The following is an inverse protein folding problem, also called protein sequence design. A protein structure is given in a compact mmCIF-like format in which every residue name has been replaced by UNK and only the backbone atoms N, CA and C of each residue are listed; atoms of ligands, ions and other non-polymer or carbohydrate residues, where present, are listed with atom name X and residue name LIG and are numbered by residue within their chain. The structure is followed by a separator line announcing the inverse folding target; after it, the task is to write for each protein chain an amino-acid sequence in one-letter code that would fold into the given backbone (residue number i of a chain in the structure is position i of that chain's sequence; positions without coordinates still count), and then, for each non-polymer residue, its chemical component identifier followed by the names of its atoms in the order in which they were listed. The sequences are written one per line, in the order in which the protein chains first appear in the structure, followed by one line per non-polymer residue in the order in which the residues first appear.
data_IF_403769199418
#
_entry.id   IF_403769199418
#
_cell.length_a   1.000
_cell.length_b   1.000
_cell.length_c   1.000
_cell.angle_alpha   90.00
_cell.angle_beta   90.00
_cell.angle_gamma   90.00
#
_symmetry.space_group_name_H-M   'P 1'
#
loop_
_entity.id
_entity.type
_entity.pdbx_description
1 polymer ?
#
# COMPACT_ATOMS: atom_id res chain seq x y z
N UNK A 1 9.95 2.49 28.80
CA UNK A 1 9.46 3.71 28.79
C UNK A 1 9.82 3.97 26.91
N UNK A 2 8.78 4.11 26.17
CA UNK A 2 9.13 4.07 25.28
C UNK A 2 9.27 5.41 24.74
N UNK A 3 9.92 5.76 23.73
CA UNK A 3 10.56 7.21 23.25
C UNK A 3 9.83 7.41 21.59
N UNK A 4 9.48 8.89 21.72
CA UNK A 4 8.84 9.08 20.24
C UNK A 4 9.56 8.14 18.95
N UNK A 5 10.86 7.76 19.06
CA UNK A 5 11.74 7.36 17.89
C UNK A 5 11.34 5.32 18.26
N UNK A 6 10.85 5.39 19.48
CA UNK A 6 10.52 3.70 19.19
C UNK A 6 8.89 3.27 18.74
N UNK A 7 8.21 4.53 18.86
CA UNK A 7 7.03 4.91 18.68
C UNK A 7 6.98 4.56 16.61
N UNK A 8 7.68 5.50 16.22
CA UNK A 8 7.83 5.63 15.27
C UNK A 8 7.94 4.13 14.34
N UNK A 9 9.11 3.63 14.95
CA UNK A 9 9.43 2.02 14.59
C UNK A 9 7.87 1.00 14.56
N UNK A 10 7.47 0.72 15.53
CA UNK A 10 6.60 0.27 16.05
C UNK A 10 5.20 0.65 15.30
N UNK A 11 4.85 1.93 14.54
CA UNK A 11 4.06 2.19 13.62
C UNK A 11 5.08 2.15 12.10
N UNK A 12 5.85 2.37 11.75
CA UNK A 12 6.53 1.77 10.83
C UNK A 12 6.11 0.07 10.12
N UNK A 13 6.57 -0.74 11.51
CA UNK A 13 6.18 -1.77 10.94
C UNK A 13 4.37 -2.55 11.04
N UNK A 14 3.71 -2.00 11.70
CA UNK A 14 2.68 -1.93 11.96
C UNK A 14 1.82 -1.58 10.45
N UNK A 15 2.56 -0.23 9.83
CA UNK A 15 1.89 0.21 8.60
C UNK A 15 2.82 -0.63 7.36
N UNK A 16 3.69 -1.45 7.26
CA UNK A 16 3.75 -2.25 6.67
C UNK A 16 3.01 -3.45 6.39
N UNK A 17 2.78 -4.30 7.91
CA UNK A 17 1.73 -5.24 8.02
C UNK A 17 0.48 -5.38 7.59
N UNK A 18 -0.21 -3.86 7.44
CA UNK A 18 -1.70 -3.89 7.33
C UNK A 18 -2.00 -2.75 7.12
N UNK A 19 -0.79 -1.58 6.06
CA UNK A 19 -1.60 -0.96 5.15
C UNK A 19 -2.80 -0.99 4.32
N UNK A 20 -2.48 -2.24 3.60
CA UNK A 20 -3.77 -3.05 2.74
C UNK A 20 -4.82 -3.30 3.34
N UNK A 21 -5.04 -3.76 4.29
CA UNK A 21 -6.34 -3.88 5.27
C UNK A 21 -7.25 -2.46 5.76
N UNK A 22 -5.78 -1.59 6.40
CA UNK A 22 -6.61 -0.03 6.71
C UNK A 22 -7.33 0.96 5.31
N UNK A 23 -6.44 0.22 4.20
CA UNK A 23 -6.68 0.88 3.01
C UNK A 23 -8.44 0.36 2.71
N UNK A 24 -8.53 -0.77 2.59
CA UNK A 24 -10.00 -1.61 2.74
C UNK A 24 -11.16 -0.82 3.71
N UNK A 25 -10.67 0.05 4.44
CA UNK A 25 -11.92 0.17 5.59
C UNK A 25 -11.94 -0.78 6.53
N UNK A 26 -11.47 -2.17 6.31
CA UNK A 26 -11.57 -3.55 7.05
C UNK A 26 -11.08 -3.07 8.35
N UNK A 27 -11.35 -2.20 9.26
CA UNK A 27 -11.34 -2.65 11.03
C UNK A 27 -12.12 -3.89 11.92
N UNK A 28 -11.63 -4.86 11.31
CA UNK A 28 -12.36 -6.17 11.83
C UNK A 28 -12.12 -6.55 13.43
N UNK A 29 -10.92 -5.69 13.84
CA UNK A 29 -10.71 -6.00 14.74
C UNK A 29 -10.76 -4.53 16.01
N UNK A 30 -12.04 -3.88 15.45
CA UNK A 30 -12.15 -2.61 16.35
C UNK A 30 -10.56 -1.79 16.63
N UNK A 31 -9.91 -1.75 15.44
CA UNK A 31 -8.38 -0.94 16.22
C UNK A 31 -8.17 0.09 16.30
N UNK A 32 -9.12 0.96 15.94
CA UNK A 32 -9.53 2.50 15.63
C UNK A 32 -10.23 3.07 17.04
N UNK A 33 -9.87 3.70 17.81
CA UNK A 33 -8.75 4.68 17.71
C UNK A 33 -6.93 3.95 17.96
N UNK A 34 -6.28 3.50 17.52
CA UNK A 34 -5.12 3.11 17.36
C UNK A 34 -4.11 3.74 18.72
N UNK A 35 -4.40 2.80 20.41
CA UNK A 35 -4.11 3.05 21.61
C UNK A 35 -2.38 2.68 21.68
N UNK A 36 -1.00 3.69 22.09
CA UNK A 36 -0.06 3.34 22.04
C UNK A 36 0.50 3.31 23.82
N UNK A 37 0.20 2.18 24.13
CA UNK A 37 0.65 2.40 25.88
C UNK A 37 2.20 3.00 25.69
N UNK A 38 2.45 4.13 26.49
CA UNK A 38 3.66 4.60 26.37
C UNK A 38 4.73 3.84 27.19
N UNK A 39 4.00 3.06 28.89
CA UNK A 39 4.66 2.34 29.27
C UNK A 39 4.90 3.16 30.92
N UNK A 40 3.87 3.81 31.31
CA UNK A 40 4.01 4.36 32.52
C UNK A 40 4.90 3.79 33.74
N UNK A 41 5.96 4.13 34.08
CA UNK A 41 7.01 3.35 35.49
C UNK A 41 6.44 3.05 36.47
N UNK A 42 6.38 2.67 37.41
CA UNK A 42 5.93 2.06 38.86
C UNK A 42 6.85 2.97 39.83
N UNK A 43 6.39 3.77 40.43
CA UNK A 43 7.08 4.24 41.84
C UNK A 43 8.51 3.64 41.56
N UNK A 44 8.65 2.54 42.38
CA UNK A 44 9.83 2.01 42.55
C UNK A 44 10.40 2.14 41.23
N UNK A 45 10.47 1.78 40.02
CA UNK A 45 10.89 1.98 38.82
C UNK A 45 11.61 3.50 38.17
N UNK A 46 10.87 4.33 38.63
CA UNK A 46 10.94 5.90 38.25
C UNK A 46 12.35 6.28 39.25
N UNK A 47 12.02 5.49 40.76
CA UNK A 47 12.83 6.30 41.76
C UNK A 47 14.68 5.55 41.73
N UNK A 48 14.35 4.41 40.78
CA UNK A 48 16.10 3.66 40.39
C UNK A 48 16.57 4.45 39.41
N UNK A 49 15.65 4.91 38.36
CA UNK A 49 16.24 6.03 37.27
C UNK A 49 15.46 7.32 36.89
N UNK A 50 15.61 8.00 38.06
CA UNK A 50 14.78 9.33 38.12
C UNK A 50 14.98 10.39 36.61
N UNK A 51 16.31 10.14 36.57
CA UNK A 51 16.59 11.25 35.07
C UNK A 51 16.21 11.00 33.80
N UNK A 52 16.53 9.51 33.84
CA UNK A 52 16.00 8.75 32.80
C UNK A 52 14.06 8.51 31.68
N UNK A 53 13.23 8.70 33.24
CA UNK A 53 12.06 9.00 33.60
C UNK A 53 11.92 10.34 33.40
N UNK A 54 12.66 11.19 33.68
CA UNK A 54 12.54 12.66 33.39
C UNK A 54 12.44 13.20 31.97
N UNK A 55 13.81 12.73 31.26
CA UNK A 55 14.25 12.46 29.63
C UNK A 55 12.91 12.30 28.70
N UNK A 56 12.43 11.09 29.12
CA UNK A 56 11.32 10.24 28.65
C UNK A 56 10.26 11.32 28.78
N UNK A 57 9.91 11.78 29.73
CA UNK A 57 8.60 12.83 29.79
C UNK A 57 8.87 14.14 29.16
N UNK A 58 9.94 14.75 29.55
CA UNK A 58 10.61 15.92 28.67
C UNK A 58 10.55 15.61 27.01
N UNK A 59 10.79 14.31 26.54
CA UNK A 59 10.75 14.13 24.69
C UNK A 59 9.28 14.70 24.29
N UNK A 60 8.36 13.48 25.23
CA UNK A 60 7.51 13.82 25.12
C UNK A 60 6.40 14.93 25.00
N UNK A 61 6.81 16.07 25.95
CA UNK A 61 6.23 17.61 26.14
C UNK A 61 6.77 17.93 25.22
N UNK A 62 7.91 17.74 24.65
CA UNK A 62 8.55 18.66 23.52
C UNK A 62 7.92 18.34 22.06
N UNK A 63 7.71 16.46 21.96
CA UNK A 63 6.79 16.37 20.63
C UNK A 63 5.53 17.04 20.16
N UNK A 64 5.64 16.93 18.85
CA UNK A 64 4.33 18.02 18.04
C UNK A 64 4.43 17.10 17.12
N UNK A 65 4.01 16.28 17.05
CA UNK A 65 3.44 14.81 16.22
C UNK A 65 2.07 14.45 16.25
N UNK A 66 1.27 13.94 14.85
CA UNK A 66 -0.12 13.33 15.03
C UNK A 66 -0.05 12.70 15.86
N UNK A 67 -1.53 12.56 16.45
CA UNK A 67 -2.43 12.18 17.16
C UNK A 67 -2.55 12.86 18.60
N UNK A 68 -3.40 11.76 19.48
CA UNK A 68 -3.55 12.48 21.21
C UNK A 68 -2.92 12.17 21.90
N UNK A 69 -1.81 13.18 22.58
CA UNK A 69 -1.02 12.22 23.63
C UNK A 69 -1.97 12.34 24.81
N UNK A 70 -2.27 11.24 25.97
CA UNK A 70 -2.79 11.13 27.21
C UNK A 70 -1.80 11.24 28.17
N UNK A 71 -1.85 12.37 29.15
CA UNK A 71 -1.06 12.39 30.23
C UNK A 71 -1.77 11.79 31.67
N UNK A 72 -1.24 11.47 32.50
CA UNK A 72 -1.71 11.33 33.47
C UNK A 72 -1.13 11.42 34.98
N UNK A 73 -1.85 12.32 36.08
CA UNK A 73 -1.17 12.26 37.21
C UNK A 73 -0.81 11.28 38.52
N UNK A 74 0.34 11.06 38.50
CA UNK A 74 0.59 10.06 39.28
C UNK A 74 1.47 11.00 40.73
N UNK A 75 0.24 10.49 42.06
CA UNK A 75 1.13 10.76 43.04
C UNK A 75 1.97 9.57 43.98
N UNK A 76 2.64 10.03 44.36
CA UNK A 76 3.98 9.11 44.49
C UNK A 76 4.52 9.51 46.13
N UNK A 77 4.99 8.71 46.76
CA UNK A 77 5.21 9.01 48.05
C UNK A 77 5.95 9.69 48.57
N UNK A 78 7.21 9.06 47.63
CA UNK A 78 8.65 9.82 47.57
C UNK A 78 8.51 10.51 46.86
N UNK A 79 7.89 11.00 45.28
CA UNK A 79 8.21 12.01 44.49
C UNK A 79 7.19 13.07 44.13
N UNK A 80 6.05 12.67 44.69
CA UNK A 80 4.99 13.78 44.38
C UNK A 80 4.04 13.67 44.08
N UNK A 81 3.51 14.90 43.30
CA UNK A 81 2.89 14.67 42.54
C UNK A 81 3.18 15.00 41.02
N UNK A 82 3.24 13.87 39.98
CA UNK A 82 4.19 13.95 38.68
C UNK A 82 3.27 13.76 37.47
N UNK A 83 3.44 14.42 36.43
CA UNK A 83 2.39 14.54 35.11
C UNK A 83 2.97 13.39 34.56
N UNK A 84 3.07 12.33 34.04
CA UNK A 84 3.70 11.51 32.94
C UNK A 84 2.75 10.95 31.63
N UNK A 85 3.20 11.32 30.84
CA UNK A 85 2.80 10.32 29.56
C UNK A 85 2.70 8.92 29.50
N UNK A 86 1.17 8.68 29.20
CA UNK A 86 0.48 7.82 29.42
C UNK A 86 0.12 6.29 27.94
N UNK A 87 -0.56 7.73 27.07
CA UNK A 87 -0.32 6.97 25.82
C UNK A 87 -0.60 7.56 24.77
N UNK A 88 -0.50 7.23 23.95
CA UNK A 88 -0.54 8.40 22.23
C UNK A 88 -1.72 7.26 21.36
N UNK A 89 -2.63 8.37 21.35
CA UNK A 89 -3.84 7.80 20.57
C UNK A 89 -3.95 8.42 19.29
N UNK A 90 -4.27 7.61 18.21
CA UNK A 90 -4.00 7.64 16.57
C UNK A 90 -5.58 7.38 16.25
N UNK A 91 -5.88 7.98 15.79
CA UNK A 91 -7.77 8.36 14.95
C UNK A 91 -8.16 7.42 14.05
N UNK A 92 -6.56 7.43 13.27
CA UNK A 92 -7.00 6.81 11.78
C UNK A 92 -5.52 6.78 11.14
N UNK A 93 -5.45 5.71 10.11
CA UNK A 93 -4.58 4.80 9.36
C UNK A 93 -3.47 6.63 8.71
N UNK A 94 -3.95 7.78 8.34
CA UNK A 94 -3.29 8.51 8.01
C UNK A 94 -2.21 9.65 9.00
N UNK A 95 -3.01 9.51 10.55
CA UNK A 95 -1.88 9.98 11.52
C UNK A 95 -0.89 9.06 11.32
N UNK A 96 -1.37 7.21 11.17
CA UNK A 96 -0.07 6.28 11.16
C UNK A 96 0.94 6.91 10.47
N UNK A 97 0.43 7.58 8.88
CA UNK A 97 1.74 7.78 7.43
C UNK A 97 2.04 9.19 8.18
N UNK A 98 1.92 9.78 8.29
CA UNK A 98 2.24 11.04 9.37
C UNK A 98 3.65 10.68 10.68
N UNK A 99 3.64 9.69 10.72
CA UNK A 99 4.84 9.18 11.93
C UNK A 99 5.95 8.99 10.82
N UNK A 100 5.52 7.73 9.78
CA UNK A 100 6.41 7.66 9.16
C UNK A 100 6.74 8.15 8.13
N UNK A 101 6.33 9.68 7.75
CA UNK A 101 6.25 10.00 6.71
C UNK A 101 6.20 9.89 5.44
N UNK A 102 4.95 9.13 5.48
CA UNK A 102 4.41 8.42 4.08
C UNK A 102 3.27 8.83 3.74
N UNK A 103 2.75 10.12 5.01
CA UNK A 103 1.51 10.90 4.35
C UNK A 103 0.76 10.63 2.84
N UNK A 104 1.92 11.35 1.65
CA UNK A 104 1.35 11.06 0.35
C UNK A 104 1.08 10.23 -0.01
N UNK A 105 2.33 8.93 0.19
CA UNK A 105 1.94 8.26 -0.76
C UNK A 105 0.88 6.91 -0.15
N UNK A 106 0.04 7.22 0.22
CA UNK A 106 -1.02 6.75 1.66
C UNK A 106 -2.08 7.66 1.24
N UNK A 107 -2.07 9.02 1.25
CA UNK A 107 -3.04 9.30 0.64
C UNK A 107 -3.66 9.09 -1.13
N UNK A 108 -2.71 9.40 -1.48
CA UNK A 108 -2.64 8.92 -3.01
C UNK A 108 -3.49 7.73 -3.22
N UNK A 109 -2.28 6.56 -2.14
CA UNK A 109 -3.75 5.57 -2.05
C UNK A 109 -4.48 5.11 -2.32
N UNK A 110 -5.25 5.84 -1.05
CA UNK A 110 -6.51 5.90 -0.63
C UNK A 110 -7.78 6.92 -1.67
N UNK A 111 -7.09 7.88 -2.23
CA UNK A 111 -7.87 8.26 -3.33
C UNK A 111 -7.98 7.54 -4.31
N UNK A 112 -6.68 7.18 -5.11
CA UNK A 112 -6.77 6.11 -5.69
C UNK A 112 -8.02 4.68 -6.30
N UNK A 113 -8.00 4.51 -4.55
CA UNK A 113 -8.54 3.13 -4.23
C UNK A 113 -10.20 3.68 -4.11
N UNK A 114 -10.49 4.60 -3.49
CA UNK A 114 -11.85 5.16 -3.59
C UNK A 114 -12.63 5.13 -5.10
N UNK A 115 -11.80 5.79 -5.88
CA UNK A 115 -11.57 6.30 -7.56
C UNK A 115 -11.60 4.90 -8.18
N UNK A 116 -11.34 3.52 -7.73
CA UNK A 116 -11.43 2.43 -8.21
C UNK A 116 -12.39 1.26 -7.80
N UNK A 117 -13.15 1.60 -6.30
CA UNK A 117 -14.00 1.18 -5.88
C UNK A 117 -14.95 1.34 -6.68
N UNK A 118 -15.24 3.10 -6.52
CA UNK A 118 -16.65 3.57 -7.57
C UNK A 118 -16.86 2.95 -8.54
N UNK A 119 -15.68 3.21 -9.48
CA UNK A 119 -15.48 2.70 -10.65
C UNK A 119 -16.14 1.09 -10.89
N UNK A 120 -15.13 0.18 -10.57
CA UNK A 120 -15.55 -1.03 -10.67
C UNK A 120 -15.53 -1.63 -8.96
N UNK A 121 -16.98 -1.62 -8.60
CA UNK A 121 -16.86 -1.92 -6.77
C UNK A 121 -16.72 -3.78 -6.53
N UNK A 122 -16.81 -4.29 -8.23
CA UNK A 122 -16.40 -5.74 -7.75
C UNK A 122 -14.89 -5.71 -6.95
N UNK A 123 -14.10 -4.56 -7.04
CA UNK A 123 -12.65 -4.71 -6.80
C UNK A 123 -12.78 -4.82 -5.59
N UNK A 124 -13.43 -3.76 -4.80
CA UNK A 124 -13.31 -3.42 -3.37
C UNK A 124 -12.54 -4.51 -2.45
N UNK A 125 -12.72 -6.38 -2.59
CA UNK A 125 -11.94 -6.86 -1.92
C UNK A 125 -10.48 -7.62 -2.50
N UNK A 126 -10.08 -7.25 -3.49
CA UNK A 126 -8.94 -7.05 -3.98
C UNK A 126 -8.02 -5.91 -4.34
N UNK A 127 -8.14 -4.70 -4.65
CA UNK A 127 -7.64 -3.72 -4.88
C UNK A 127 -6.59 -3.58 -3.22
N UNK A 128 -6.74 -3.90 -2.60
CA UNK A 128 -5.96 -4.15 -1.38
C UNK A 128 -4.60 -4.52 -1.45
N UNK A 129 -4.77 -5.57 -2.08
CA UNK A 129 -3.31 -6.26 -2.86
C UNK A 129 -2.44 -5.19 -3.60
N UNK A 130 -3.65 -4.24 -4.42
CA UNK A 130 -2.53 -4.16 -5.56
C UNK A 130 -2.02 -2.12 -4.71
N UNK A 131 -2.00 -2.17 -3.63
CA UNK A 131 -1.36 -1.60 -2.74
C UNK A 131 -0.13 -0.39 -3.62
N UNK A 132 0.29 -1.04 -3.81
CA UNK A 132 1.65 -0.37 -4.65
C UNK A 132 1.85 0.20 -5.90
N UNK A 133 0.37 -0.41 -6.77
CA UNK A 133 -0.02 -0.01 -7.77
C UNK A 133 -0.51 1.41 -7.70
N UNK A 134 -1.92 1.46 -6.67
CA UNK A 134 -2.33 3.01 -6.10
C UNK A 134 -1.23 3.51 -5.75
N UNK A 135 -0.36 3.04 -4.94
CA UNK A 135 0.43 4.37 -4.48
C UNK A 135 1.81 4.84 -5.27
N UNK A 136 2.55 4.12 -6.09
CA UNK A 136 3.92 4.31 -6.34
C UNK A 136 3.31 4.58 -7.87
N UNK A 137 3.15 4.39 -8.83
CA UNK A 137 2.73 4.55 -9.92
C UNK A 137 2.09 5.54 -10.57
N UNK A 138 2.99 6.07 -11.47
CA UNK A 138 3.03 7.53 -11.82
C UNK A 138 1.13 7.95 -12.47
N UNK A 139 1.07 9.32 -12.31
CA UNK A 139 -0.58 9.76 -12.34
C UNK A 139 -1.03 9.08 -13.95
N UNK A 140 -0.12 9.49 -14.78
CA UNK A 140 -0.17 9.23 -16.60
C UNK A 140 -0.25 7.28 -16.46
N UNK A 141 0.40 6.96 -15.44
CA UNK A 141 0.59 5.31 -15.75
C UNK A 141 -0.49 4.27 -15.52
N UNK A 142 -1.28 5.23 -14.13
CA UNK A 142 -2.18 4.90 -13.40
C UNK A 142 -3.68 5.14 -14.41
N UNK A 143 -3.15 6.35 -14.68
CA UNK A 143 -4.78 6.66 -15.42
C UNK A 143 -5.14 5.64 -16.80
N UNK A 144 -3.77 5.73 -17.93
CA UNK A 144 -3.16 4.06 -18.66
C UNK A 144 -4.31 2.31 -18.32
N UNK A 145 -3.63 2.56 -17.35
CA UNK A 145 -3.69 1.26 -16.52
C UNK A 145 -5.32 1.10 -16.57
N UNK A 146 -6.45 2.20 -16.14
CA UNK A 146 -7.71 2.12 -15.72
C UNK A 146 -8.63 2.70 -17.07
N UNK A 147 -8.07 3.15 -18.05
CA UNK A 147 -8.40 3.05 -19.72
C UNK A 147 -8.39 1.70 -20.14
N UNK A 148 -7.08 0.90 -20.22
CA UNK A 148 -7.12 -0.15 -20.64
C UNK A 148 -8.18 -1.35 -19.71
N UNK A 149 -8.08 -1.34 -18.47
CA UNK A 149 -8.77 -1.98 -18.04
C UNK A 149 -10.36 -2.40 -18.66
N UNK A 150 -10.64 -0.45 -18.70
CA UNK A 150 -12.08 -0.52 -19.33
C UNK A 150 -12.25 -1.16 -20.38
N UNK A 151 -11.30 -0.70 -21.57
CA UNK A 151 -11.09 -1.34 -22.86
C UNK A 151 -11.34 -2.59 -22.82
N UNK A 152 -10.80 -3.36 -22.10
CA UNK A 152 -10.86 -4.59 -21.87
C UNK A 152 -11.93 -5.54 -21.37
N UNK A 153 -12.26 -4.62 -20.67
CA UNK A 153 -13.91 -5.05 -20.00
C UNK A 153 -14.63 -5.03 -21.19
N UNK A 154 -14.65 -3.59 -22.02
CA UNK A 154 -15.91 -3.61 -22.94
C UNK A 154 -15.24 -4.61 -23.86
N UNK A 155 -14.32 -5.33 -24.31
CA UNK A 155 -13.55 -6.15 -25.70
C UNK A 155 -13.65 -6.94 -24.79
N UNK A 156 -14.17 -8.10 -24.36
CA UNK A 156 -13.52 -9.14 -23.47
C UNK A 156 -13.03 -10.23 -24.77
N UNK A 157 -13.57 -10.50 -25.97
CA UNK A 157 -12.98 -11.41 -27.66
C UNK A 157 -12.10 -10.34 -28.30
N UNK A 158 -11.58 -9.24 -28.15
CA UNK A 158 -11.12 -8.66 -29.17
C UNK A 158 -10.04 -9.28 -30.23
N UNK A 159 -9.33 -10.19 -30.28
CA UNK A 159 -8.71 -10.83 -31.01
C UNK A 159 -7.49 -10.30 -31.54
N UNK A 160 -7.41 -8.87 -30.18
CA UNK A 160 -6.28 -8.34 -30.94
C UNK A 160 -4.77 -8.25 -30.28
N UNK A 161 -4.07 -8.31 -31.16
CA UNK A 161 -2.35 -8.21 -30.43
C UNK A 161 -2.75 -7.15 -29.60
N UNK A 162 -1.64 -7.09 -28.64
CA UNK A 162 -1.43 -5.97 -27.48
C UNK A 162 -1.10 -4.24 -28.32
N UNK A 163 -0.21 -4.28 -29.44
CA UNK A 163 0.02 -3.62 -30.36
C UNK A 163 -0.92 -2.78 -31.11
N UNK A 164 -1.73 -3.65 -31.03
CA UNK A 164 -3.16 -2.88 -31.80
C UNK A 164 -4.40 -2.17 -31.08
N UNK A 165 -4.03 -2.34 -29.61
CA UNK A 165 -5.57 -1.85 -28.91
C UNK A 165 -4.98 -0.03 -29.06
N UNK A 166 -6.36 0.27 -29.09
CA UNK A 166 -6.28 1.47 -29.72
C UNK A 166 -6.09 2.99 -28.65
N UNK A 167 -5.61 2.51 -27.78
CA UNK A 167 -5.06 3.32 -26.61
C UNK A 167 -3.60 3.97 -26.87
N UNK A 168 -3.40 5.42 -26.90
CA UNK A 168 -2.28 6.16 -26.98
C UNK A 168 -1.37 5.98 -25.46
N UNK A 169 -0.35 5.96 -25.79
CA UNK A 169 1.10 5.39 -25.00
C UNK A 169 0.38 4.23 -24.29
N UNK A 170 0.10 2.88 -24.98
CA UNK A 170 0.03 1.69 -24.07
C UNK A 170 1.05 1.08 -25.45
N UNK A 171 2.25 0.74 -25.48
CA UNK A 171 3.08 0.08 -26.27
C UNK A 171 3.28 -1.72 -25.71
N UNK A 172 3.59 -2.07 -26.36
CA UNK A 172 4.01 -3.62 -25.91
C UNK A 172 4.72 -3.86 -24.86
N UNK A 173 5.77 -3.06 -24.36
CA UNK A 173 6.81 -3.27 -23.44
C UNK A 173 5.95 -2.81 -21.96
N UNK A 174 5.51 -1.58 -22.01
CA UNK A 174 4.62 -1.82 -21.42
C UNK A 174 3.24 -2.20 -20.63
N UNK A 175 2.99 -2.75 -21.72
CA UNK A 175 1.64 -4.24 -21.06
C UNK A 175 2.70 -5.12 -20.53
N UNK A 176 3.64 -5.46 -21.11
CA UNK A 176 4.65 -6.51 -20.73
C UNK A 176 4.95 -6.42 -19.33
N UNK A 177 4.90 -5.28 -18.74
CA UNK A 177 5.66 -5.36 -17.03
C UNK A 177 4.53 -5.04 -16.24
N UNK A 178 3.05 -5.05 -16.71
CA UNK A 178 2.30 -4.77 -16.13
C UNK A 178 0.78 -5.90 -16.73
N UNK A 179 0.79 -7.16 -17.34
CA UNK A 179 0.07 -8.20 -17.15
C UNK A 179 -0.50 -9.04 -16.21
N UNK A 180 0.69 -9.05 -14.90
CA UNK A 180 0.18 -9.62 -13.50
C UNK A 180 -0.81 -8.49 -12.89
N UNK A 181 -0.87 -7.35 -12.95
CA UNK A 181 -1.26 -6.67 -12.61
C UNK A 181 -2.85 -6.10 -13.29
N UNK A 182 -2.60 -6.47 -14.64
CA UNK A 182 -3.99 -6.22 -14.82
C UNK A 182 -4.48 -7.68 -15.06
N UNK A 183 -3.89 -8.37 -15.33
CA UNK A 183 -4.75 -10.07 -15.11
C UNK A 183 -5.19 -10.12 -13.59
N UNK A 184 -4.90 -9.74 -12.42
CA UNK A 184 -5.83 -9.26 -11.07
C UNK A 184 -6.62 -8.62 -11.38
N UNK A 185 -6.96 -7.54 -11.76
CA UNK A 185 -8.30 -6.30 -12.05
C UNK A 185 -9.05 -6.95 -12.93
N UNK A 186 -8.95 -7.58 -14.31
CA UNK A 186 -9.71 -8.05 -15.32
C UNK A 186 -10.31 -9.41 -14.30
N UNK A 187 -9.78 -10.42 -13.61
CA UNK A 187 -9.49 -11.30 -13.20
C UNK A 187 -11.10 -11.15 -12.15
N UNK A 188 -10.72 -9.64 -10.97
CA UNK A 188 -11.39 -9.24 -10.32
C UNK A 188 -13.00 -8.69 -10.61
N UNK A 189 -12.91 -8.08 -11.60
CA UNK A 189 -14.11 -7.46 -11.84
C UNK A 189 -15.13 -8.37 -12.53
N UNK A 190 -14.23 -9.65 -13.45
CA UNK A 190 -15.27 -10.50 -14.50
C UNK A 190 -15.58 -11.92 -13.52
N UNK A 191 -15.35 -11.62 -12.28
CA UNK A 191 -15.14 -13.13 -11.28
C UNK A 191 -14.17 -14.39 -11.98
N UNK A 192 -13.66 -14.33 -12.58
CA UNK A 192 -12.58 -15.31 -13.21
C UNK A 192 -11.17 -15.87 -11.92
N UNK A 193 -10.97 -16.86 -12.49
CA UNK A 193 -9.57 -17.30 -12.13
C UNK A 193 -8.61 -16.64 -12.07
N UNK A 194 -7.78 -15.59 -11.12
CA UNK A 194 -6.79 -14.67 -11.22
C UNK A 194 -5.31 -14.99 -11.35
N UNK A 195 -5.49 -16.62 -10.67
CA UNK A 195 -4.12 -17.53 -10.40
C UNK A 195 -3.76 -18.74 -11.46
N UNK A 196 -2.90 -17.94 -12.54
CA UNK A 196 -2.30 -19.10 -13.51
C UNK A 196 -2.93 -19.26 -14.68
N UNK A 197 -4.08 -17.98 -14.69
CA UNK A 197 -4.56 -17.97 -16.49
C UNK A 197 -4.00 -16.84 -16.92
N UNK A 198 -3.55 -17.55 -18.16
CA UNK A 198 -2.91 -16.91 -19.25
C UNK A 198 -3.62 -15.54 -19.48
N UNK A 199 -2.98 -14.21 -19.27
CA UNK A 199 -3.02 -13.14 -19.54
C UNK A 199 -3.80 -12.62 -20.99
N UNK A 200 -3.37 -13.23 -21.72
CA UNK A 200 -3.96 -12.93 -23.45
C UNK A 200 -5.17 -13.95 -23.21
N UNK A 201 -5.66 -15.11 -23.14
CA UNK A 201 -6.86 -15.65 -22.93
C UNK A 201 -7.98 -15.27 -21.96
N UNK A 202 -7.81 -14.43 -21.06
CA UNK A 202 -8.33 -13.73 -19.85
C UNK A 202 -8.46 -12.57 -20.44
N UNK A 203 -8.10 -11.50 -21.29
CA UNK A 203 -8.52 -10.52 -21.58
C UNK A 203 -8.68 -10.80 -23.21
N UNK A 204 -9.04 -11.89 -23.90
CA UNK A 204 -9.12 -11.88 -24.99
C UNK A 204 -8.10 -11.15 -26.34
N UNK A 205 -7.33 -11.91 -25.80
CA UNK A 205 -6.24 -10.91 -26.27
C UNK A 205 -5.29 -11.99 -27.63
N UNK A 206 -5.17 -11.66 -28.54
CA UNK A 206 -4.41 -12.50 -29.48
C UNK A 206 -2.71 -12.66 -28.87
N UNK A 207 -2.62 -14.28 -28.86
CA UNK A 207 -0.83 -14.39 -28.34
C UNK A 207 0.15 -14.00 -29.56
N UNK A 208 1.24 -13.29 -29.40
CA UNK A 208 2.26 -13.13 -30.24
C UNK A 208 2.45 -14.36 -31.26
N UNK A 209 3.07 -14.33 -31.94
CA UNK A 209 3.45 -15.35 -33.11
C UNK A 209 5.16 -15.87 -32.25
N UNK A 210 5.53 -17.12 -32.13
CA UNK A 210 6.45 -17.39 -31.70
C UNK A 210 7.54 -17.19 -32.49
N UNK A 211 8.77 -16.60 -31.57
CA UNK A 211 9.79 -16.05 -32.58
C UNK A 211 10.18 -17.00 -32.94
N UNK A 212 11.02 -18.02 -34.14
CA UNK A 212 11.83 -18.94 -34.00
C UNK A 212 13.42 -17.97 -34.48
N UNK A 213 14.15 -18.55 -33.92
CA UNK A 213 15.78 -18.41 -34.46
C UNK A 213 15.94 -19.07 -35.75
N UNK A 214 15.74 -18.48 -36.89
CA UNK A 214 16.71 -19.66 -37.49
C UNK A 214 17.77 -19.19 -38.50
N UNK A 215 18.26 -20.36 -39.15
CA UNK A 215 19.94 -20.51 -39.39
C UNK A 215 19.62 -20.97 -40.62
N UNK A 216 20.48 -20.41 -42.01
CA UNK A 216 20.15 -20.93 -42.82
C UNK A 216 21.69 -21.87 -43.19
N UNK A 217 21.91 -23.09 -42.94
CA UNK A 217 23.09 -23.69 -42.93
C UNK A 217 23.45 -23.94 -44.20
N UNK A 218 22.37 -24.15 -45.80
CA UNK A 218 23.30 -23.85 -46.57
C UNK A 218 23.75 -22.89 -47.63
N UNK A 219 25.04 -22.91 -47.80
CA UNK A 219 25.57 -21.91 -48.13
C UNK A 219 25.58 -21.13 -49.40
N UNK A 220 24.68 -21.95 -50.33
CA UNK A 220 24.60 -21.39 -51.56
C UNK A 220 23.22 -20.50 -51.29
N UNK A 221 22.15 -20.92 -50.36
CA UNK A 221 21.38 -19.97 -49.98
C UNK A 221 21.32 -19.27 -49.14
N UNK A 222 22.37 -18.91 -48.33
CA UNK A 222 22.91 -18.17 -47.59
C UNK A 222 23.45 -16.89 -48.89
N UNK A 223 24.56 -17.27 -49.73
CA UNK A 223 25.02 -16.08 -50.25
C UNK A 223 23.59 -15.55 -50.75
N UNK A 224 22.62 -15.56 -51.26
CA UNK A 224 21.46 -15.11 -51.77
C UNK A 224 20.10 -14.48 -50.91
N UNK A 225 20.25 -14.37 -49.78
CA UNK A 225 19.43 -13.60 -49.10
C UNK A 225 20.45 -12.63 -48.63
#
# INVERSE_FOLDING_TARGET
MKLPTDVQQLLARRFDGRHRAWLAGADPDGQWPLTIALGTPTEQAALRQVDAVRAWADAWRAWRGAGELRWTERRWKILGAQSLPEALVLRDPEQVSMWIGEIDRWRRAAERFQLVAARWPALAGRQPRLFGVLADYADADFERLLDLLAWLLAHPDSGLYARQIPLAGIDSKWLETRTGVLAELVAGVTGGPADGADFHALCGLRRPAAQIRMRILDPALRARL
#
